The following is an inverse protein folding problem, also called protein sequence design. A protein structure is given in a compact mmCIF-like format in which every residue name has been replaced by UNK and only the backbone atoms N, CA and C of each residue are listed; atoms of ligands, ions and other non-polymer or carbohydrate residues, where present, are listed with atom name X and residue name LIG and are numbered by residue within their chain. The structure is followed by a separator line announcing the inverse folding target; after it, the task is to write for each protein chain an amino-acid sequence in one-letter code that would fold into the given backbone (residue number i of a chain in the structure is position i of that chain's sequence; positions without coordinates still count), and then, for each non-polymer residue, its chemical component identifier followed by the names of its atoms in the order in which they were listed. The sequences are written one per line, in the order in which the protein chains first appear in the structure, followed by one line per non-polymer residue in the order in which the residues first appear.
data_IF_726378250289
#
_entry.id   IF_726378250289
#
_cell.length_a   1.000
_cell.length_b   1.000
_cell.length_c   1.000
_cell.angle_alpha   90.00
_cell.angle_beta   90.00
_cell.angle_gamma   90.00
#
_symmetry.space_group_name_H-M   'P 1'
#
loop_
_entity.id
_entity.type
_entity.pdbx_description
1 polymer ?
#
# COMPACT_ATOMS: atom_id res chain seq x y z
N UNK A 1 12.01 -0.65 -15.25
CA UNK A 1 10.94 -0.11 -15.15
C UNK A 1 10.31 -0.25 -13.64
N UNK A 2 9.41 0.68 -13.32
CA UNK A 2 8.84 0.30 -11.93
C UNK A 2 8.33 -0.77 -11.29
N UNK A 3 8.35 -1.37 -10.41
CA UNK A 3 7.42 -2.44 -10.29
C UNK A 3 6.31 -2.33 -9.29
N UNK A 4 6.88 -1.91 -8.34
CA UNK A 4 5.80 -0.94 -7.53
C UNK A 4 5.71 0.49 -7.40
N UNK A 5 4.78 1.45 -7.04
CA UNK A 5 5.39 2.82 -7.14
C UNK A 5 4.13 3.39 -5.77
N UNK A 6 4.47 3.88 -4.69
CA UNK A 6 3.78 4.02 -3.50
C UNK A 6 3.89 6.03 -3.76
N UNK A 7 2.88 6.25 -3.49
CA UNK A 7 3.01 8.03 -3.56
C UNK A 7 1.74 8.48 -2.16
N UNK A 8 2.12 9.40 -1.77
CA UNK A 8 1.91 9.99 -0.61
C UNK A 8 0.64 9.45 0.24
N UNK A 9 0.62 7.97 0.27
CA UNK A 9 0.14 7.08 0.95
C UNK A 9 -0.41 7.42 2.91
N UNK A 10 -1.64 7.44 2.57
CA UNK A 10 -2.74 7.50 3.95
C UNK A 10 -3.16 6.63 4.45
N UNK A 11 -3.40 5.67 5.25
CA UNK A 11 -3.75 4.53 5.61
C UNK A 11 -4.46 4.82 7.19
N UNK A 12 -5.72 4.38 7.66
CA UNK A 12 -6.32 4.32 8.28
C UNK A 12 -7.11 3.42 9.31
N UNK A 13 -7.83 2.90 10.20
CA UNK A 13 -8.51 2.04 10.54
C UNK A 13 -9.68 3.14 11.50
N UNK A 14 -10.89 2.60 11.37
CA UNK A 14 -12.39 3.61 11.94
C UNK A 14 -12.62 4.09 11.27
N UNK A 15 -13.94 5.11 11.85
CA UNK A 15 -13.89 6.23 11.20
C UNK A 15 -14.66 7.20 12.26
N UNK A 16 -14.88 8.22 11.89
CA UNK A 16 -15.07 9.52 12.32
C UNK A 16 -13.99 9.73 13.96
N UNK A 17 -14.64 9.98 14.70
CA UNK A 17 -14.11 9.51 16.36
C UNK A 17 -13.16 8.33 16.59
N UNK A 18 -13.20 7.67 16.31
CA UNK A 18 -12.58 6.44 16.32
C UNK A 18 -11.21 6.21 15.26
N UNK A 19 -10.95 7.06 14.46
CA UNK A 19 -10.18 7.14 13.29
C UNK A 19 -8.74 7.10 14.28
N UNK A 20 -8.12 6.17 13.36
CA UNK A 20 -6.74 5.75 13.59
C UNK A 20 -5.66 6.13 12.80
N UNK A 21 -4.74 7.46 12.26
CA UNK A 21 -4.21 6.97 11.21
C UNK A 21 -2.93 6.54 11.32
N UNK A 22 -2.92 5.32 10.50
CA UNK A 22 -1.31 4.30 10.43
C UNK A 22 -0.57 4.74 9.69
N UNK A 23 -0.25 5.56 8.81
CA UNK A 23 0.32 6.23 7.67
C UNK A 23 0.08 6.99 7.21
N UNK A 24 1.30 8.44 7.24
CA UNK A 24 0.83 9.37 6.76
C UNK A 24 2.11 9.95 5.66
N UNK A 25 1.02 9.86 4.34
CA UNK A 25 2.27 10.30 3.01
C UNK A 25 3.34 9.32 2.96
N UNK A 26 3.68 8.27 3.04
CA UNK A 26 4.50 7.25 2.39
C UNK A 26 4.42 7.52 1.13
N UNK A 27 5.37 7.26 0.44
CA UNK A 27 6.18 7.16 -1.08
C UNK A 27 7.60 6.51 -0.85
N UNK A 28 7.76 5.59 -2.11
CA UNK A 28 8.84 5.08 -2.47
C UNK A 28 8.22 4.23 -3.93
N UNK A 29 9.10 4.27 -4.49
CA UNK A 29 9.47 3.50 -5.57
C UNK A 29 10.38 2.16 -5.83
N UNK A 30 9.78 0.95 -6.48
CA UNK A 30 10.37 -0.61 -6.42
C UNK A 30 10.46 -0.74 -7.91
N UNK A 31 11.99 -1.03 -8.09
CA UNK A 31 12.30 -1.23 -9.45
C UNK A 31 11.99 -2.69 -10.05
N UNK A 32 11.72 -3.10 -10.99
CA UNK A 32 11.41 -4.59 -11.58
C UNK A 32 13.18 -5.39 -10.87
N UNK A 33 12.90 -6.28 -10.42
CA UNK A 33 14.42 -7.27 -10.30
C UNK A 33 14.62 -6.92 -8.92
N UNK A 34 14.42 -5.92 -8.25
CA UNK A 34 15.19 -4.49 -7.14
C UNK A 34 14.56 -6.33 -5.58
N UNK A 35 15.51 -5.71 -4.71
CA UNK A 35 15.43 -6.76 -3.61
C UNK A 35 14.89 -5.08 -2.46
N UNK A 36 14.25 -4.87 -2.52
CA UNK A 36 13.83 -3.91 -1.60
C UNK A 36 13.50 -4.10 0.12
N UNK A 37 13.72 -3.18 1.04
CA UNK A 37 13.61 -3.51 2.65
C UNK A 37 12.83 -2.19 3.34
N UNK A 38 11.92 -2.82 3.08
CA UNK A 38 10.54 -1.86 4.50
C UNK A 38 10.80 -1.84 5.80
N UNK A 39 12.21 -1.32 6.65
CA UNK A 39 12.20 -2.09 8.11
C UNK A 39 11.68 -0.23 9.20
N UNK A 40 11.82 -1.04 9.89
CA UNK A 40 10.90 0.02 11.03
C UNK A 40 10.79 -0.54 12.49
N UNK A 41 10.39 0.34 13.28
CA UNK A 41 9.68 -0.32 14.85
C UNK A 41 8.56 -0.99 14.58
N UNK A 42 8.14 -1.77 15.55
CA UNK A 42 6.92 -2.23 15.63
C UNK A 42 5.61 -1.46 15.28
N UNK A 43 4.29 -1.48 15.30
CA UNK A 43 3.87 -0.02 15.19
C UNK A 43 3.97 1.11 14.14
N UNK A 44 5.27 1.12 13.39
CA UNK A 44 5.31 1.51 12.69
C UNK A 44 4.71 1.85 10.60
N UNK A 45 3.36 1.35 10.75
CA UNK A 45 2.69 1.13 9.49
C UNK A 45 3.14 -0.18 8.10
N UNK A 46 4.65 -0.67 8.55
CA UNK A 46 4.98 -1.58 7.46
C UNK A 46 4.04 -2.60 6.72
N UNK A 47 3.54 -3.58 8.19
CA UNK A 47 2.39 -4.65 7.11
C UNK A 47 1.10 -3.83 7.05
N UNK A 48 0.75 -2.50 7.81
CA UNK A 48 -0.35 -2.09 7.14
C UNK A 48 -0.13 -1.57 5.45
N UNK A 49 0.71 -0.70 4.99
CA UNK A 49 1.41 -0.82 3.79
C UNK A 49 1.02 -2.03 3.02
N UNK A 50 1.74 -3.15 3.42
CA UNK A 50 1.84 -4.70 2.83
C UNK A 50 0.07 -4.58 2.04
N UNK A 51 -0.76 -4.43 3.36
CA UNK A 51 -1.81 -4.86 3.45
C UNK A 51 -2.72 -4.00 2.63
N UNK A 52 -1.93 -2.66 2.16
CA UNK A 52 -2.78 -1.91 0.93
C UNK A 52 -2.24 -2.56 -0.33
N UNK A 53 -1.41 -2.53 -0.50
CA UNK A 53 -0.41 -3.59 -1.94
C UNK A 53 -1.40 -4.72 -2.14
N UNK A 54 -2.16 -5.70 -1.21
CA UNK A 54 -2.43 -6.46 -1.54
C UNK A 54 -4.30 -6.94 -0.86
N UNK A 55 -4.77 -5.76 -0.70
CA UNK A 55 -6.24 -5.22 -0.94
C UNK A 55 -7.08 -5.61 0.01
N UNK A 56 -5.42 -5.53 1.41
CA UNK A 56 -6.49 -5.94 2.43
C UNK A 56 -6.30 -4.69 3.75
N UNK A 57 -6.27 -3.70 3.44
CA UNK A 57 -6.43 -2.20 4.27
C UNK A 57 -7.53 -1.53 3.58
N UNK A 58 -8.38 -1.49 4.85
CA UNK A 58 -10.10 -1.36 4.35
C UNK A 58 -10.11 0.18 3.92
N UNK A 59 -8.94 1.29 4.26
CA UNK A 59 -9.22 2.87 4.35
C UNK A 59 -7.73 3.31 3.83
N UNK A 60 -7.69 3.97 2.55
CA UNK A 60 -6.67 4.45 2.37
C UNK A 60 -6.87 5.79 1.21
N UNK A 61 -5.78 6.23 1.10
CA UNK A 61 -5.95 7.81 0.13
C UNK A 61 -4.39 7.48 -0.47
N UNK A 62 -4.22 8.19 -1.89
CA UNK A 62 -2.76 8.33 -2.65
C UNK A 62 -2.85 7.47 -3.61
N UNK A 63 -1.58 6.84 -4.02
CA UNK A 63 -1.34 6.25 -5.53
C UNK A 63 -0.67 4.77 -4.87
N UNK A 64 -1.09 3.78 -5.34
CA UNK A 64 -0.79 2.37 -5.08
C UNK A 64 -0.51 2.03 -6.82
N UNK A 65 0.49 1.90 -7.42
CA UNK A 65 0.57 0.96 -8.53
C UNK A 65 1.67 -0.31 -8.08
N UNK A 66 1.27 -1.31 -8.56
CA UNK A 66 2.00 -2.59 -9.81
C UNK A 66 1.59 -2.96 -10.51
N UNK A 67 3.16 -3.16 -11.04
CA UNK A 67 3.19 -3.40 -12.77
C UNK A 67 2.18 -2.69 -13.52
N UNK A 68 2.57 -1.60 -13.33
CA UNK A 68 1.89 -0.81 -14.23
C UNK A 68 0.34 -0.49 -14.15
N UNK A 69 -0.01 -1.29 -13.10
CA UNK A 69 -1.90 -1.31 -12.76
C UNK A 69 -1.65 -0.26 -11.25
N UNK A 70 -2.68 0.58 -11.71
CA UNK A 70 -2.85 1.82 -10.22
C UNK A 70 -4.45 0.56 -9.57
N UNK A 71 -3.93 0.47 -8.80
CA UNK A 71 -4.76 -0.07 -7.11
C UNK A 71 -5.85 1.08 -7.24
N UNK A 72 -7.56 0.17 -6.74
CA UNK A 72 -8.24 1.50 -6.30
C UNK A 72 -8.64 0.53 -5.20
N UNK A 73 -8.94 1.27 -4.33
CA UNK A 73 -9.98 0.69 -2.82
C UNK A 73 -9.19 -0.62 -2.09
N UNK A 74 -10.24 -1.69 -1.50
CA UNK A 74 -9.40 -2.29 -1.02
C UNK A 74 -9.92 -3.65 -0.96
N UNK A 75 -10.14 -3.58 -2.26
CA UNK A 75 -10.32 -5.39 -3.23
C UNK A 75 -9.76 -4.98 -4.33
N UNK A 76 -8.94 -6.46 -4.96
CA UNK A 76 -8.31 -6.48 -5.97
C UNK A 76 -9.07 -7.95 -6.58
N UNK A 77 -9.19 -7.49 -8.27
CA UNK A 77 -10.13 -8.72 -8.39
C UNK A 77 -8.86 -9.78 -8.80
N UNK A 78 -9.58 -11.01 -9.04
CA UNK A 78 -8.69 -12.43 -8.93
C UNK A 78 -7.87 -12.28 -10.12
N UNK A 79 -7.66 -11.03 -11.38
CA UNK A 79 -6.64 -11.40 -12.34
C UNK A 79 -5.77 -10.61 -12.00
N UNK A 80 -5.47 -9.97 -10.89
CA UNK A 80 -4.83 -9.08 -9.90
C UNK A 80 -3.44 -10.08 -9.67
N UNK A 81 -4.24 -10.72 -8.90
CA UNK A 81 -3.41 -11.71 -7.62
C UNK A 81 -2.75 -12.78 -8.88
N UNK A 82 -3.21 -13.14 -10.51
CA UNK A 82 -2.98 -14.11 -11.27
C UNK A 82 -1.14 -13.55 -11.98
N UNK A 83 -1.29 -11.98 -11.82
CA UNK A 83 -0.39 -11.48 -12.94
C UNK A 83 0.52 -11.10 -11.64
N UNK A 84 0.82 -10.81 -10.70
CA UNK A 84 1.36 -10.67 -9.81
C UNK A 84 2.22 -11.68 -9.04
#
# INVERSE_FOLDING_TARGET
MIAIRIEGLGLWFGEGLDRVDAVRGAGFEVAQGESFGHVGQSGSGKSTILRAITGLAPHWSGTIEVEGARLHGAKHDRRFYKRV
#
